data_IF_414483758025
#
_entry.id   IF_414483758025
#
_cell.length_a   1.000
_cell.length_b   1.000
_cell.length_c   1.000
_cell.angle_alpha   90.00
_cell.angle_beta   90.00
_cell.angle_gamma   90.00
#
_symmetry.space_group_name_H-M   'P 1'
#
loop_
_entity.id
_entity.type
_entity.pdbx_description
1 polymer ?
#
# COMPACT_ATOMS: atom_id res chain seq x y z
N UNK A 1 22.17 -26.97 6.49
CA UNK A 1 21.12 -26.26 5.75
C UNK A 1 21.80 -25.97 4.74
N UNK A 2 21.93 -25.88 3.65
CA UNK A 2 22.71 -25.27 2.12
C UNK A 2 22.06 -23.40 2.16
N UNK A 3 23.07 -22.72 1.75
CA UNK A 3 22.60 -21.33 1.27
C UNK A 3 20.90 -21.12 0.30
N UNK A 4 21.40 -22.03 -0.70
CA UNK A 4 19.73 -22.14 -1.62
C UNK A 4 18.94 -22.47 -0.56
N UNK A 5 18.82 -23.46 -0.06
CA UNK A 5 17.50 -23.75 1.18
C UNK A 5 17.12 -22.88 2.42
N UNK A 6 18.14 -21.74 2.73
CA UNK A 6 17.54 -21.00 3.52
C UNK A 6 16.94 -19.50 2.87
N UNK A 7 17.89 -19.23 1.40
CA UNK A 7 16.96 -18.49 0.64
C UNK A 7 15.43 -19.10 0.09
N UNK A 8 15.30 -19.79 -0.34
CA UNK A 8 14.14 -20.67 -0.63
C UNK A 8 13.08 -20.65 0.43
N UNK A 9 13.35 -20.63 1.86
CA UNK A 9 12.41 -21.07 2.60
C UNK A 9 12.11 -19.59 3.04
N UNK A 10 13.30 -18.30 3.20
CA UNK A 10 12.89 -17.20 3.09
C UNK A 10 11.82 -16.60 2.54
N UNK A 11 12.62 -17.19 0.94
CA UNK A 11 11.27 -16.27 -0.13
C UNK A 11 9.90 -16.80 0.04
N UNK A 12 9.77 -18.44 0.36
CA UNK A 12 8.38 -18.47 0.95
C UNK A 12 7.32 -18.37 1.35
N UNK A 13 8.44 -17.94 2.64
CA UNK A 13 7.83 -17.26 4.02
C UNK A 13 7.09 -15.91 3.75
N UNK A 14 8.11 -15.11 2.73
CA UNK A 14 8.36 -13.98 2.14
C UNK A 14 6.61 -13.81 1.34
N UNK A 15 6.64 -14.73 0.63
CA UNK A 15 5.72 -14.16 -0.25
C UNK A 15 4.09 -14.69 0.13
N UNK A 16 4.20 -15.88 0.91
CA UNK A 16 2.93 -16.15 1.72
C UNK A 16 2.61 -15.05 2.98
N UNK A 17 3.67 -14.63 3.50
CA UNK A 17 3.15 -13.68 4.63
C UNK A 17 2.25 -12.31 3.58
N UNK A 18 2.66 -11.74 2.44
CA UNK A 18 2.44 -10.89 2.04
C UNK A 18 1.38 -11.61 1.12
N UNK A 19 1.07 -12.41 0.54
CA UNK A 19 -0.27 -12.97 0.42
C UNK A 19 -1.14 -12.69 1.12
N UNK A 20 -0.91 -13.24 2.50
CA UNK A 20 -1.61 -13.20 3.75
C UNK A 20 -2.46 -11.43 3.69
N UNK A 21 -1.53 -10.82 3.86
CA UNK A 21 -1.45 -9.29 4.24
C UNK A 21 -2.52 -8.57 2.86
N UNK A 22 -2.54 -9.19 2.18
CA UNK A 22 -2.94 -8.73 0.67
C UNK A 22 -4.61 -9.01 1.07
N UNK A 23 -4.59 -10.97 1.13
CA UNK A 23 -5.65 -10.98 1.47
C UNK A 23 -6.95 -10.14 2.99
N UNK A 24 -6.10 -10.26 4.06
CA UNK A 24 -6.54 -9.64 5.20
C UNK A 24 -6.86 -7.82 4.68
N UNK A 25 -6.38 -7.26 3.49
CA UNK A 25 -6.87 -5.71 2.84
C UNK A 25 -7.60 -6.23 2.42
N UNK A 26 -8.09 -7.30 1.02
CA UNK A 26 -9.15 -7.05 0.18
C UNK A 26 -10.65 -7.86 1.40
N UNK A 27 -10.42 -8.48 1.89
CA UNK A 27 -11.48 -8.43 3.11
C UNK A 27 -12.25 -7.48 3.44
N UNK A 28 -11.29 -6.51 3.84
CA UNK A 28 -12.01 -5.14 3.99
C UNK A 28 -12.99 -4.70 3.33
N UNK A 29 -12.95 -4.60 1.77
CA UNK A 29 -13.10 -4.06 0.69
C UNK A 29 -14.13 -5.04 -0.28
N UNK A 30 -14.71 -6.05 0.79
CA UNK A 30 -15.49 -7.45 0.03
C UNK A 30 -15.43 -7.44 -0.95
N UNK A 31 -14.64 -8.20 -1.69
CA UNK A 31 -13.61 -8.63 -2.94
C UNK A 31 -14.09 -9.99 -2.94
N UNK A 32 -14.48 -10.25 -4.07
CA UNK A 32 -14.47 -11.47 -4.90
C UNK A 32 -13.68 -12.41 -4.38
N UNK A 33 -13.22 -13.62 -4.81
CA UNK A 33 -12.68 -14.71 -3.90
C UNK A 33 -11.25 -14.39 -5.57
N UNK A 34 -11.52 -13.94 -6.60
CA UNK A 34 -10.91 -14.04 -7.96
C UNK A 34 -10.03 -12.60 -7.67
N UNK A 35 -10.15 -12.01 -7.08
CA UNK A 35 -9.60 -10.51 -7.04
C UNK A 35 -8.82 -10.16 -5.81
N UNK A 36 -9.08 -11.59 -4.49
CA UNK A 36 -8.60 -11.82 -3.47
C UNK A 36 -7.02 -12.20 -3.74
N UNK A 37 -7.18 -13.89 -4.77
CA UNK A 37 -6.31 -14.30 -5.26
C UNK A 37 -5.21 -13.54 -6.28
N UNK A 38 -5.62 -12.53 -7.00
CA UNK A 38 -4.99 -11.63 -7.99
C UNK A 38 -4.56 -10.33 -6.95
N UNK A 39 -5.08 -10.00 -6.13
CA UNK A 39 -4.22 -8.70 -5.21
C UNK A 39 -2.85 -9.86 -4.86
N UNK A 40 -3.86 -10.61 -4.11
CA UNK A 40 -1.83 -11.31 -3.45
C UNK A 40 -0.90 -12.17 -4.23
N UNK A 41 -1.19 -11.98 -5.42
CA UNK A 41 -0.07 -12.62 -6.46
C UNK A 41 0.06 -11.26 -6.71
N UNK A 42 -0.15 -10.54 -6.90
CA UNK A 42 0.68 -9.12 -7.28
C UNK A 42 1.49 -8.35 -6.18
N UNK A 43 0.45 -8.85 -4.64
CA UNK A 43 1.61 -8.38 -3.53
C UNK A 43 2.28 -8.96 -3.30
N UNK A 44 2.54 -10.34 -3.59
CA UNK A 44 3.78 -11.17 -3.39
C UNK A 44 4.77 -11.15 -4.27
N UNK A 45 4.31 -10.73 -5.35
CA UNK A 45 5.72 -11.23 -6.33
C UNK A 45 5.79 -9.75 -7.26
N UNK A 46 5.35 -8.36 -6.46
CA UNK A 46 5.24 -7.61 -7.51
C UNK A 46 6.78 -6.41 -7.16
N UNK A 47 7.06 -6.50 -4.85
CA UNK A 47 7.96 -6.55 -5.18
C UNK A 47 9.45 -6.85 -6.01
N UNK A 48 9.79 -8.17 -5.73
CA UNK A 48 10.59 -8.98 -6.77
C UNK A 48 10.89 -8.93 -8.26
N UNK A 49 9.14 -8.73 -8.58
CA UNK A 49 9.35 -8.39 -10.23
C UNK A 49 9.98 -6.87 -10.19
N UNK A 50 9.10 -5.91 -9.79
CA UNK A 50 9.69 -4.93 -9.67
C UNK A 50 11.66 -4.69 -9.79
N UNK A 51 12.05 -5.28 -8.43
CA UNK A 51 13.53 -5.44 -8.18
C UNK A 51 14.35 -5.86 -9.95
N UNK A 52 13.75 -7.25 -10.06
CA UNK A 52 14.27 -7.86 -11.43
C UNK A 52 14.29 -7.43 -12.79
N UNK A 53 13.05 -6.73 -13.15
CA UNK A 53 13.04 -5.89 -14.22
C UNK A 53 14.29 -4.75 -13.97
N UNK A 54 13.77 -4.31 -13.29
CA UNK A 54 15.17 -2.85 -12.92
C UNK A 54 16.44 -3.38 -13.24
N UNK A 55 16.79 -4.84 -12.22
CA UNK A 55 18.54 -4.78 -12.47
C UNK A 55 18.51 -5.24 -13.66
N UNK A 56 17.37 -5.84 -14.63
CA UNK A 56 17.35 -7.06 -16.17
C UNK A 56 17.86 -8.52 -15.44
N UNK A 57 17.74 -9.14 -14.38
CA UNK A 57 17.88 -10.34 -13.74
C UNK A 57 16.21 -10.81 -14.16
N UNK A 58 16.62 -12.07 -14.99
CA UNK A 58 15.55 -12.82 -16.26
C UNK A 58 16.22 -14.07 -15.73
N UNK A 59 15.35 -15.09 -15.75
CA UNK A 59 13.59 -15.21 -15.88
C UNK A 59 13.06 -14.72 -14.45
N UNK A 60 12.29 -14.25 -14.21
CA UNK A 60 11.48 -13.55 -13.06
C UNK A 60 10.88 -15.04 -12.29
N UNK A 61 11.41 -15.30 -11.10
CA UNK A 61 11.58 -16.40 -9.97
C UNK A 61 9.98 -17.05 -10.07
N UNK A 62 9.10 -16.52 -10.05
CA UNK A 62 7.78 -17.16 -10.01
C UNK A 62 7.54 -17.43 -11.64
N UNK A 63 7.59 -16.86 -12.29
CA UNK A 63 7.65 -17.50 -14.08
C UNK A 63 8.62 -18.40 -14.12
N UNK A 64 9.55 -18.43 -13.27
CA UNK A 64 10.63 -19.73 -13.54
C UNK A 64 9.99 -20.98 -12.77
N UNK A 65 9.53 -21.07 -11.44
CA UNK A 65 8.69 -21.70 -11.02
C UNK A 65 7.30 -21.44 -10.22
N UNK A 66 6.35 -21.99 -11.50
CA UNK A 66 5.34 -21.99 -11.03
C UNK A 66 4.52 -22.37 -9.79
N UNK A 67 5.30 -23.27 -8.87
CA UNK A 67 4.76 -23.82 -7.66
C UNK A 67 4.47 -22.49 -6.62
N UNK A 68 5.06 -21.45 -6.91
CA UNK A 68 5.21 -20.08 -6.13
C UNK A 68 3.97 -19.54 -6.38
N UNK A 69 3.30 -19.76 -7.00
CA UNK A 69 1.75 -19.21 -7.40
C UNK A 69 0.72 -19.98 -6.62
N UNK A 70 0.94 -21.34 -6.56
CA UNK A 70 -0.13 -22.27 -5.73
C UNK A 70 0.22 -22.29 -3.98
N UNK A 71 1.29 -21.76 -3.59
CA UNK A 71 1.86 -21.53 -2.29
C UNK A 71 0.84 -19.81 -2.29
N UNK A 72 0.89 -18.76 -2.90
CA UNK A 72 0.43 -17.90 -2.77
C UNK A 72 -1.10 -17.70 -2.80
N UNK A 73 -1.67 -18.99 -3.56
CA UNK A 73 -3.12 -19.09 -3.55
C UNK A 73 -3.31 -19.72 -1.91
N UNK A 74 -2.74 -20.50 -1.97
CA UNK A 74 -3.09 -21.37 -0.73
C UNK A 74 -3.02 -20.32 0.54
N UNK A 75 -2.37 -19.89 0.59
CA UNK A 75 -1.70 -18.83 1.84
C UNK A 75 -3.37 -17.83 1.70
N UNK A 76 -3.51 -17.10 0.52
CA UNK A 76 -4.61 -16.22 0.38
C UNK A 76 -5.95 -17.24 0.79
N UNK A 77 -6.19 -18.20 0.24
CA UNK A 77 -7.44 -18.86 0.61
C UNK A 77 -7.43 -19.50 2.22
N UNK A 78 -6.41 -19.83 2.65
CA UNK A 78 -6.03 -20.50 4.25
C UNK A 78 -7.03 -18.26 5.16
N UNK A 79 -5.72 -17.71 4.79
CA UNK A 79 -6.26 -16.14 5.36
C UNK A 79 -7.95 -15.83 4.88
N UNK A 80 -8.31 -16.34 4.17
CA UNK A 80 -9.58 -15.66 3.79
C UNK A 80 -11.04 -16.88 4.48
N UNK A 81 -10.53 -17.93 4.96
CA UNK A 81 -11.24 -19.02 5.24
C UNK A 81 -11.18 -18.59 7.11
N UNK A 82 -10.10 -18.03 7.73
CA UNK A 82 -9.54 -17.81 9.10
C UNK A 82 -10.32 -16.33 9.71
N UNK A 83 -11.24 -15.71 8.39
CA UNK A 83 -11.84 -14.04 8.37
C UNK A 83 -12.39 -13.92 9.56
N UNK A 84 -12.97 -15.52 10.44
CA UNK A 84 -13.79 -15.13 11.87
C UNK A 84 -12.98 -14.76 12.76
N UNK A 85 -11.68 -14.23 13.39
CA UNK A 85 -10.90 -14.19 14.09
C UNK A 85 -10.62 -12.55 14.20
N UNK A 86 -11.81 -11.57 13.75
CA UNK A 86 -12.43 -10.35 13.20
C UNK A 86 -11.58 -9.22 14.65
N UNK A 87 -11.25 -9.66 15.37
CA UNK A 87 -10.46 -8.62 16.51
C UNK A 87 -9.31 -8.69 16.64
N UNK A 88 -8.40 -9.25 15.87
CA UNK A 88 -7.19 -9.09 15.67
C UNK A 88 -6.51 -8.51 14.39
N UNK A 89 -7.12 -8.19 13.44
CA UNK A 89 -6.47 -8.04 12.03
C UNK A 89 -5.74 -7.42 11.41
N UNK A 90 -5.68 -6.04 12.58
CA UNK A 90 -5.04 -4.71 12.29
C UNK A 90 -3.50 -5.41 12.89
N UNK A 91 -3.12 -6.10 14.41
CA UNK A 91 -1.84 -6.29 14.81
C UNK A 91 -1.51 -7.52 13.97
N UNK A 92 -1.55 -8.62 13.64
CA UNK A 92 -1.74 -9.27 12.53
C UNK A 92 -1.44 -9.13 11.29
N UNK A 93 -1.85 -7.69 10.37
CA UNK A 93 -1.73 -7.28 9.45
C UNK A 93 0.14 -6.61 9.31
N UNK A 94 -0.21 -6.13 10.12
CA UNK A 94 1.25 -5.35 10.88
C UNK A 94 2.49 -6.52 11.10
N UNK A 95 2.30 -7.39 12.03
CA UNK A 95 3.52 -8.10 12.12
C UNK A 95 3.25 -9.30 10.59
N UNK A 96 2.70 -9.54 10.03
CA UNK A 96 2.45 -10.48 8.38
C UNK A 96 3.74 -9.82 7.51
N UNK A 97 2.98 -8.27 7.28
CA UNK A 97 3.72 -7.27 6.76
C UNK A 97 5.47 -6.97 7.24
N UNK A 98 5.74 -6.63 8.56
CA UNK A 98 6.97 -6.84 8.66
C UNK A 98 7.70 -8.20 8.61
N UNK A 99 7.16 -9.38 8.63
CA UNK A 99 7.91 -10.80 7.99
C UNK A 99 7.90 -10.47 6.48
N UNK A 100 7.31 -9.73 5.71
CA UNK A 100 7.66 -9.75 4.37
C UNK A 100 8.40 -8.54 3.89
N UNK A 101 8.74 -7.98 4.79
CA UNK A 101 9.55 -6.79 4.62
C UNK A 101 10.73 -7.15 4.94
N UNK A 102 10.66 -8.15 6.05
CA UNK A 102 12.01 -8.86 6.51
C UNK A 102 12.18 -9.61 5.28
N UNK A 103 11.79 -10.23 4.93
CA UNK A 103 12.14 -11.38 4.15
C UNK A 103 12.66 -10.78 2.52
N UNK A 104 12.21 -10.04 2.13
CA UNK A 104 12.36 -9.30 0.71
C UNK A 104 13.34 -7.88 0.79
N UNK A 105 13.92 -7.65 2.31
CA UNK A 105 14.93 -7.13 2.64
C UNK A 105 16.21 -7.62 2.22
N UNK A 106 16.05 -8.84 2.88
CA UNK A 106 17.69 -9.92 2.50
C UNK A 106 17.71 -10.69 1.48
N UNK A 107 16.13 -11.22 0.33
CA UNK A 107 16.53 -10.97 -0.86
C UNK A 107 17.02 -10.12 -1.76
N UNK A 108 16.35 -8.74 -1.43
CA UNK A 108 16.61 -7.74 -2.67
C UNK A 108 18.02 -7.46 -2.06
N UNK A 109 18.39 -7.44 -0.88
CA UNK A 109 19.75 -7.29 -1.12
C UNK A 109 21.11 -8.38 -1.61
N UNK A 110 20.52 -9.73 -1.22
CA UNK A 110 21.05 -10.96 -1.48
C UNK A 110 21.19 -10.80 -3.12
N UNK A 111 20.14 -10.86 -3.76
CA UNK A 111 20.35 -10.69 -5.08
C UNK A 111 21.33 -9.60 -5.95
N UNK A 112 21.26 -8.55 -5.53
CA UNK A 112 21.81 -7.45 -6.34
C UNK A 112 23.19 -7.71 -6.14
N UNK A 113 23.60 -8.20 -5.08
CA UNK A 113 24.95 -8.57 -4.90
C UNK A 113 25.60 -9.10 -5.49
N UNK A 114 24.76 -10.73 -5.21
CA UNK A 114 25.08 -11.95 -6.47
C UNK A 114 25.39 -11.64 -7.56
N UNK A 115 24.65 -10.64 -8.18
CA UNK A 115 24.65 -9.82 -9.79
C UNK A 115 25.96 -8.68 -10.00
N UNK A 116 26.80 -8.77 -8.90
CA UNK A 116 28.66 -8.13 -8.66
C UNK A 116 27.41 -6.34 -8.73
N UNK A 117 26.68 -6.14 -8.37
CA UNK A 117 26.33 -4.52 -7.93
C UNK A 117 27.00 -4.27 -6.49
N UNK A 118 27.01 -2.87 -6.70
CA UNK A 118 27.54 -2.34 -5.64
C UNK A 118 26.56 -1.81 -4.37
N UNK A 119 26.99 -1.85 -2.93
CA UNK A 119 26.34 -1.58 -2.11
C UNK A 119 25.32 -0.84 -1.73
N UNK A 120 25.31 0.65 -2.90
CA UNK A 120 24.47 1.65 -3.09
C UNK A 120 22.84 0.90 -3.60
N UNK A 121 23.22 0.34 -4.64
CA UNK A 121 22.14 -0.64 -5.65
C UNK A 121 21.41 -1.55 -4.66
N UNK A 122 22.50 -2.26 -4.19
CA UNK A 122 22.11 -3.23 -3.20
C UNK A 122 21.05 -3.11 -1.98
N UNK A 123 21.21 -1.50 -1.47
CA UNK A 123 20.38 -1.37 -0.80
C UNK A 123 18.58 -0.74 -1.26
N UNK A 124 18.80 -0.36 -2.04
CA UNK A 124 17.94 0.57 -3.44
C UNK A 124 17.16 -1.40 -3.90
N UNK A 125 17.78 -1.48 -4.00
CA UNK A 125 17.05 -2.92 -4.55
C UNK A 125 16.68 -4.20 -3.66
N UNK A 126 17.01 -3.91 -2.26
CA UNK A 126 16.42 -4.32 -1.09
C UNK A 126 15.34 -3.81 -0.79
N UNK A 127 15.60 -2.33 -0.47
CA UNK A 127 14.21 -1.41 -0.66
C UNK A 127 12.61 -1.17 -1.62
N UNK A 128 13.22 -1.62 -2.75
CA UNK A 128 12.47 -1.97 -4.16
C UNK A 128 11.64 -3.04 -3.45
N UNK A 129 12.11 -4.00 -2.99
CA UNK A 129 11.53 -5.78 -3.03
C UNK A 129 10.89 -5.22 -1.78
N UNK A 130 11.05 -5.08 -0.90
CA UNK A 130 10.03 -5.17 0.46
C UNK A 130 9.22 -4.22 0.82
N UNK A 131 9.51 -2.75 -0.62
CA UNK A 131 7.96 -1.92 -0.15
C UNK A 131 7.54 -2.21 -1.37
N UNK A 132 7.76 -2.31 -2.47
CA UNK A 132 6.69 -2.10 -3.74
C UNK A 132 5.61 -3.08 -3.46
N UNK A 133 5.92 -4.11 -2.83
CA UNK A 133 5.04 -5.62 -2.71
C UNK A 133 3.25 -4.65 -2.00
N UNK A 134 3.97 -3.81 -0.97
CA UNK A 134 3.27 -2.72 0.05
C UNK A 134 2.46 -1.78 -0.74
N UNK A 135 3.23 -1.43 -1.42
CA UNK A 135 2.52 -0.38 -2.35
C UNK A 135 1.33 -0.91 -3.72
N UNK A 136 2.01 -1.90 -3.84
CA UNK A 136 0.61 -2.40 -4.60
C UNK A 136 -0.09 -2.93 -4.04
N UNK A 137 -0.28 -3.35 -3.19
CA UNK A 137 -1.42 -3.73 -2.28
C UNK A 137 -2.44 -2.53 -1.86
N UNK A 138 -1.73 -1.67 -1.39
CA UNK A 138 -2.16 -0.16 -0.55
C UNK A 138 -2.98 0.20 -1.78
N UNK A 139 -2.38 0.83 -2.94
CA UNK A 139 -3.23 1.80 -3.93
C UNK A 139 -4.14 1.01 -4.97
N UNK A 140 -3.79 -0.59 -5.00
CA UNK A 140 -5.01 -1.55 -5.60
C UNK A 140 -6.23 -1.44 -4.14
N UNK A 141 -6.02 -1.00 -3.22
CA UNK A 141 -6.99 -1.26 -1.89
C UNK A 141 -7.72 0.02 -1.79
N UNK A 142 -7.61 0.66 -2.68
CA UNK A 142 -7.60 2.39 -2.59
C UNK A 142 -7.14 2.90 -1.15
N UNK A 143 -6.01 2.52 -0.58
CA UNK A 143 -5.11 3.20 0.48
C UNK A 143 -4.21 4.03 0.04
N UNK A 144 -4.08 4.88 1.14
CA UNK A 144 -2.45 5.14 1.39
C UNK A 144 -1.12 4.38 2.01
N UNK A 145 -0.48 3.64 0.85
CA UNK A 145 0.67 3.16 1.22
C UNK A 145 1.14 3.55 2.60
N UNK A 146 1.34 2.28 3.26
CA UNK A 146 1.82 2.54 4.76
C UNK A 146 3.48 3.20 4.71
N UNK A 147 4.70 3.20 3.51
CA UNK A 147 5.55 4.02 3.19
C UNK A 147 5.42 5.33 3.40
N UNK A 148 4.19 5.73 2.61
CA UNK A 148 4.28 7.29 2.54
C UNK A 148 3.51 8.15 4.03
N UNK A 149 3.37 7.10 4.79
CA UNK A 149 2.14 7.35 5.78
C UNK A 149 3.38 8.16 7.16
N UNK A 150 4.65 7.91 6.67
CA UNK A 150 5.91 8.62 7.68
C UNK A 150 6.37 7.21 8.72
N UNK A 151 5.61 5.96 8.42
CA UNK A 151 6.28 5.07 9.10
C UNK A 151 7.67 5.20 8.69
N UNK A 152 8.85 4.19 9.79
CA UNK A 152 10.11 4.01 9.21
C UNK A 152 10.03 3.06 8.52
N UNK A 153 9.54 2.69 7.78
CA UNK A 153 9.55 1.34 6.63
C UNK A 153 10.36 1.02 5.82
N UNK A 154 10.76 1.81 5.17
CA UNK A 154 11.90 1.60 4.02
C UNK A 154 13.49 2.27 5.13
N UNK A 155 13.55 2.67 6.04
CA UNK A 155 14.72 2.68 6.96
C UNK A 155 14.70 1.42 7.75
N UNK A 156 13.95 0.94 8.28
CA UNK A 156 13.77 -0.24 8.84
C UNK A 156 14.18 -1.18 7.23
N UNK A 157 14.32 -1.29 6.12
CA UNK A 157 14.61 -2.40 4.93
C UNK A 157 16.02 -2.02 4.74
N UNK A 158 16.33 -0.57 4.91
CA UNK A 158 18.29 0.00 4.73
C UNK A 158 18.68 -0.71 5.62
N UNK A 159 18.31 -0.37 7.41
CA UNK A 159 19.13 -0.84 8.59
C UNK A 159 19.67 -2.53 8.33
N UNK A 160 17.97 -3.32 8.00
CA UNK A 160 18.51 -4.29 7.58
C UNK A 160 19.43 -4.68 6.39
N UNK A 161 19.18 -4.56 5.31
CA UNK A 161 20.36 -4.29 4.11
C UNK A 161 21.79 -4.35 4.52
N UNK A 162 21.73 -2.83 5.37
CA UNK A 162 23.23 -2.15 5.65
C UNK A 162 23.84 -3.52 6.98
N UNK A 163 22.86 -3.85 7.57
CA UNK A 163 23.17 -5.22 8.88
C UNK A 163 23.55 -6.28 7.80
N UNK A 164 22.86 -6.93 7.13
CA UNK A 164 23.16 -7.99 5.91
C UNK A 164 24.98 -8.07 4.94
N UNK A 165 25.01 -6.42 4.42
CA UNK A 165 26.35 -6.37 4.27
C UNK A 165 27.43 -6.13 5.18
N UNK A 166 27.24 -5.80 6.18
CA UNK A 166 28.40 -6.07 6.80
C UNK A 166 29.03 -6.80 7.81
N UNK A 167 27.84 -8.17 8.06
CA UNK A 167 28.31 -9.16 8.16
C UNK A 167 28.72 -10.43 7.26
N UNK A 168 28.42 -9.98 5.85
CA UNK A 168 28.78 -10.83 5.05
C UNK A 168 30.38 -10.06 4.35
N UNK A 169 30.21 -8.85 4.72
CA UNK A 169 31.99 -8.62 4.52
C UNK A 169 32.91 -8.50 5.85
N UNK A 170 32.54 -9.16 7.09
CA UNK A 170 33.28 -9.66 8.16
C UNK A 170 33.30 -11.82 8.12
N UNK A 171 32.79 -11.39 6.71
CA UNK A 171 33.30 -13.16 6.32
C UNK A 171 32.53 -14.46 7.35
N UNK A 172 30.87 -13.44 7.83
CA UNK A 172 30.25 -14.60 8.94
C UNK A 172 29.62 -15.67 7.93
N UNK A 173 29.14 -16.72 8.32
CA UNK A 173 28.50 -17.99 7.40
C UNK A 173 26.94 -17.41 6.80
N UNK A 174 26.63 -17.41 5.80
CA UNK A 174 25.08 -17.39 5.64
C UNK A 174 24.14 -18.37 6.54
N UNK A 175 24.34 -18.92 7.21
CA UNK A 175 23.91 -19.25 7.93
C UNK A 175 23.52 -18.28 9.28
N UNK A 176 24.11 -17.47 9.34
CA UNK A 176 24.13 -16.01 10.65
C UNK A 176 23.96 -14.86 9.83
N UNK A 177 24.05 -14.97 9.08
CA UNK A 177 23.77 -13.77 7.53
C UNK A 177 22.85 -13.11 7.58
N UNK A 178 21.84 -14.36 7.04
CA UNK A 178 20.49 -14.21 6.72
C UNK A 178 19.39 -14.11 8.19
N UNK A 179 19.35 -15.27 9.30
CA UNK A 179 18.94 -14.90 9.83
C UNK A 179 19.01 -13.45 10.69
N UNK A 180 20.02 -13.21 11.08
CA UNK A 180 20.23 -11.76 11.17
C UNK A 180 19.72 -10.63 10.51
N UNK A 181 19.95 -10.44 9.13
CA UNK A 181 19.46 -9.74 8.54
C UNK A 181 17.94 -9.81 8.73
N UNK A 182 17.10 -11.09 8.70
CA UNK A 182 15.87 -10.82 9.33
C UNK A 182 15.31 -10.14 10.46
N UNK A 183 15.87 -10.84 11.69
CA UNK A 183 15.77 -11.07 12.93
C UNK A 183 15.62 -9.46 13.38
N UNK A 184 17.18 -8.62 12.78
CA UNK A 184 17.11 -7.20 12.44
C UNK A 184 16.35 -6.50 12.08
N UNK A 185 15.56 -6.64 10.96
CA UNK A 185 14.57 -5.89 10.07
C UNK A 185 13.47 -6.10 10.60
N UNK A 186 12.99 -7.03 11.38
CA UNK A 186 11.74 -7.42 11.78
C UNK A 186 11.84 -6.85 13.50
N UNK A 187 12.72 -6.76 13.87
CA UNK A 187 13.04 -6.32 15.22
C UNK A 187 12.51 -5.04 15.00
N UNK A 188 13.46 -3.73 14.65
CA UNK A 188 13.56 -2.46 14.10
C UNK A 188 11.94 -1.90 13.56
N UNK A 189 11.29 -2.64 12.48
CA UNK A 189 9.85 -2.81 12.20
C UNK A 189 9.14 -2.78 13.06
N UNK A 190 9.35 -3.90 13.79
CA UNK A 190 8.01 -4.20 15.45
C UNK A 190 8.14 -3.16 16.57
N UNK A 191 9.65 -2.71 17.17
CA UNK A 191 9.67 -1.32 17.65
C UNK A 191 9.50 -0.12 16.99
N UNK A 192 9.29 -0.03 15.89
CA UNK A 192 8.71 1.19 14.86
C UNK A 192 7.46 1.40 15.16
N UNK A 193 6.57 0.09 14.92
CA UNK A 193 5.27 0.18 15.15
C UNK A 193 4.65 -0.05 16.45
N UNK A 194 5.58 -0.31 17.68
CA UNK A 194 5.13 -0.44 18.82
C UNK A 194 5.19 0.96 19.51
N UNK A 195 5.93 1.67 19.06
CA UNK A 195 6.22 3.24 19.60
C UNK A 195 5.88 4.34 18.90
N UNK A 196 4.71 3.46 17.57
CA UNK A 196 4.61 5.10 16.58
C UNK A 196 5.58 5.58 16.13
N UNK A 197 6.77 5.82 16.07
CA UNK A 197 7.77 6.23 15.05
C UNK A 197 7.41 6.39 14.11
N UNK A 198 7.23 7.97 13.90
CA UNK A 198 7.06 8.39 12.57
C UNK A 198 8.55 9.38 11.82
N UNK A 199 8.56 9.47 10.47
CA UNK A 199 9.22 10.39 10.22
C UNK A 199 8.59 11.82 9.94
N UNK A 200 9.66 12.69 10.08
CA UNK A 200 9.00 13.88 10.09
C UNK A 200 8.28 14.41 9.02
N UNK A 201 7.04 14.76 8.98
CA UNK A 201 6.12 14.92 7.79
C UNK A 201 6.31 16.10 7.18
N UNK A 202 7.21 16.29 6.08
CA UNK A 202 7.36 17.43 5.12
C UNK A 202 5.54 18.61 4.98
N UNK A 203 4.85 19.17 6.04
CA UNK A 203 4.13 19.83 5.98
C UNK A 203 4.46 21.26 5.31
N UNK A 204 4.05 21.67 4.04
CA UNK A 204 3.78 22.82 3.40
C UNK A 204 2.50 23.98 4.46
N UNK A 205 3.37 24.75 5.27
CA UNK A 205 2.21 25.84 6.25
C UNK A 205 1.90 26.48 4.62
N UNK A 206 0.53 26.65 4.61
CA UNK A 206 -0.39 26.94 3.79
C UNK A 206 -0.63 28.32 3.68
N UNK A 207 0.10 29.44 4.56
CA UNK A 207 0.06 30.55 5.19
C UNK A 207 0.00 31.56 3.77
N UNK A 208 0.45 31.08 2.44
CA UNK A 208 0.63 31.96 1.66
C UNK A 208 0.57 30.81 0.22
N UNK A 209 -0.22 30.04 0.22
CA UNK A 209 -0.89 29.68 -1.24
C UNK A 209 -1.94 30.50 -1.62
N UNK A 210 -1.34 31.34 -2.94
CA UNK A 210 -2.99 31.79 -3.57
C UNK A 210 -3.76 31.20 -3.69
N UNK A 211 -5.14 31.34 -2.85
CA UNK A 211 -6.34 31.08 -2.98
C UNK A 211 -7.10 31.40 -3.89
N UNK A 212 -7.21 30.41 -5.47
CA UNK A 212 -7.98 30.96 -6.45
C UNK A 212 -9.14 31.73 -6.51
N UNK A 213 -8.74 33.07 -7.15
CA UNK A 213 -9.80 33.99 -6.62
C UNK A 213 -11.53 33.64 -6.95
N UNK A 214 -11.71 32.81 -7.78
CA UNK A 214 -13.15 31.97 -7.95
C UNK A 214 -13.11 31.37 -7.00
N UNK A 215 -12.61 30.38 -6.14
CA UNK A 215 -13.13 29.96 -4.81
C UNK A 215 -13.65 30.60 -3.46
N UNK A 216 -12.76 31.67 -3.43
CA UNK A 216 -12.89 33.23 -2.78
C UNK A 216 -14.64 33.49 -3.32
N UNK A 217 -15.08 33.87 -4.30
CA UNK A 217 -16.48 34.39 -4.85
C UNK A 217 -17.63 33.07 -3.92
N UNK A 218 -17.19 32.18 -4.64
CA UNK A 218 -18.01 30.69 -4.37
C UNK A 218 -18.54 31.08 -2.77
N UNK A 219 -17.46 31.14 -1.81
CA UNK A 219 -17.44 31.22 -0.44
C UNK A 219 -17.88 32.35 0.02
N UNK A 220 -17.56 33.60 -0.61
CA UNK A 220 -18.11 34.69 -0.28
C UNK A 220 -19.84 35.04 -0.37
N UNK A 221 -20.04 34.14 -1.80
CA UNK A 221 -21.47 34.04 -2.04
C UNK A 221 -22.08 33.20 -1.08
N UNK A 222 -21.97 32.03 -0.75
CA UNK A 222 -22.33 30.98 0.18
C UNK A 222 -22.10 31.96 1.56
N UNK A 223 -21.41 32.63 2.16
CA UNK A 223 -21.44 33.12 3.23
C UNK A 223 -22.19 34.66 3.40
N UNK A 224 -22.82 35.17 2.43
CA UNK A 224 -23.48 36.32 2.00
C UNK A 224 -25.08 35.97 1.99
N UNK A 225 -25.27 35.12 1.28
CA UNK A 225 -26.74 33.70 0.88
C UNK A 225 -26.79 33.83 2.53
N UNK A 226 -26.12 33.15 3.46
CA UNK A 226 -26.41 32.32 4.40
C UNK A 226 -26.50 33.64 5.25
N UNK A 227 -25.47 35.04 5.47
CA UNK A 227 -25.89 36.02 6.05
C UNK A 227 -27.29 37.27 6.04
N UNK A 228 -27.68 36.86 4.65
CA UNK A 228 -28.89 37.51 4.23
C UNK A 228 -29.75 36.28 5.09
N UNK A 229 -30.19 35.17 4.75
CA UNK A 229 -30.53 33.97 5.41
C UNK A 229 -31.15 34.24 6.75
N UNK A 230 -29.68 34.27 7.57
CA UNK A 230 -29.67 34.24 9.14
C UNK A 230 -30.46 35.97 9.40
N UNK A 231 -30.67 37.20 8.45
CA UNK A 231 -30.93 38.51 8.41
C UNK A 231 -32.42 38.29 8.35
N UNK A 232 -33.23 37.40 7.47
CA UNK A 232 -34.30 36.86 6.71
C UNK A 232 -35.53 36.67 8.33
N UNK A 233 -34.28 35.63 8.47
CA UNK A 233 -35.12 34.55 9.65
C UNK A 233 -35.11 35.35 11.44
N UNK A 234 -33.88 36.30 11.29
CA UNK A 234 -33.85 37.42 12.44
C UNK A 234 -34.64 38.19 12.44
N UNK A 235 -35.48 39.05 11.12
CA UNK A 235 -36.39 39.89 11.54
C UNK A 235 -37.79 39.08 11.31
N UNK A 236 -37.95 37.72 11.39
CA UNK A 236 -39.30 37.14 11.01
C UNK A 236 -39.79 36.98 10.16
N UNK A 237 -38.80 37.39 9.08
CA UNK A 237 -39.55 37.09 7.69
C UNK A 237 -39.82 35.93 7.20
N UNK A 238 -40.58 35.24 7.04
CA UNK A 238 -40.67 33.76 6.96
C UNK A 238 -40.20 33.37 5.87
N UNK A 239 -39.69 32.43 4.57
CA UNK A 239 -38.95 32.34 3.58
C UNK A 239 -40.45 32.35 2.82
N UNK A 240 -40.49 32.82 1.54
CA UNK A 240 -41.39 33.02 0.70
C UNK A 240 -41.71 31.40 0.20
N UNK A 241 -42.11 30.53 0.26
CA UNK A 241 -42.37 29.09 -0.51
C UNK A 241 -42.26 29.70 -2.20
N UNK A 242 -41.11 28.63 -2.80
CA UNK A 242 -41.14 28.98 -4.20
C UNK A 242 -42.17 29.03 -4.81
N UNK A 243 -42.40 30.52 -5.68
CA UNK A 243 -43.94 30.75 -6.46
C UNK A 243 -43.05 30.48 -7.65
N UNK A 244 -43.62 29.12 -8.15
CA UNK A 244 -43.92 28.17 -9.23
C UNK A 244 -43.33 29.55 -10.53
N UNK A 245 -42.43 28.94 -11.35
CA UNK A 245 -42.61 30.06 -12.56
C UNK A 245 -42.94 28.61 -13.37
N UNK A 246 -44.58 29.05 -13.67
CA UNK A 246 -45.12 28.19 -15.20
C UNK A 246 -44.35 28.70 -15.92
N UNK A 247 -44.16 27.87 -16.86
CA UNK A 247 -43.48 28.35 -18.06
C UNK A 247 -44.42 27.88 -19.12
N UNK A 248 -45.38 28.47 -19.75
CA UNK A 248 -46.88 28.63 -20.66
C UNK A 248 -45.70 29.42 -22.44
N UNK A 249 -44.75 28.35 -22.42
CA UNK A 249 -45.18 28.55 -24.00
C UNK A 249 -44.05 26.88 -24.79
N UNK A 250 -45.14 25.75 -24.33
CA UNK A 250 -44.23 25.35 -26.11
C UNK A 250 -45.74 24.50 -26.65
N UNK A 251 -46.03 25.71 -27.50
CA UNK A 251 -46.95 25.10 -28.11
C UNK A 251 -46.29 24.14 -29.22
N UNK A 252 -47.05 22.71 -29.26
CA UNK A 252 -47.34 21.60 -30.24
C UNK A 252 -48.22 22.15 -31.00
N UNK A 253 -48.49 22.72 -32.52
CA UNK A 253 -49.20 22.19 -33.32
C UNK A 253 -49.61 20.67 -33.24
N UNK A 254 -50.82 20.54 -33.32
CA UNK A 254 -51.95 19.19 -33.65
C UNK A 254 -52.72 19.49 -34.54
N UNK A 255 -52.52 18.83 -35.96
CA UNK A 255 -53.70 19.00 -36.68
C UNK A 255 -53.24 17.08 -37.37
N UNK A 256 -54.20 16.36 -36.54
CA UNK A 256 -55.32 16.13 -37.11
C UNK A 256 -55.11 15.07 -38.31
N UNK A 257 -55.25 13.74 -38.83
CA UNK A 257 -56.17 12.92 -39.56
C UNK A 257 -55.83 11.68 -39.76
N UNK A 258 -56.15 10.42 -38.53
CA UNK A 258 -57.13 9.71 -39.46
C UNK A 258 -56.46 9.03 -40.51
N UNK A 259 -55.99 7.36 -40.85
CA UNK A 259 -56.22 6.32 -40.97
C UNK A 259 -55.47 5.32 -40.74
#
# INVERSE_FOLDING_TARGET
MTVTTLLTATYVVGISAEAMTAALSAGRQRLDFFAVSLLAAITAFGGGTVRDVLLGHYPLVWVENPVYLIVVLAAAAITVSLSFFMHYFRSLFLALDAVGLAAFTVLGTQVALSEGHGPLIAIVAAICTGVFGGILRDILSDRVPLVFMGDLYAACALIGSVTYMVLEQLGAPPAVVIPAGLIVTFAVRMWAVKYNKSMPIFAYNDENQPVDPRLRLSAQFVRETARKAKSKVARGIKPEASKKTKNPDNKQPKSSESD
#
